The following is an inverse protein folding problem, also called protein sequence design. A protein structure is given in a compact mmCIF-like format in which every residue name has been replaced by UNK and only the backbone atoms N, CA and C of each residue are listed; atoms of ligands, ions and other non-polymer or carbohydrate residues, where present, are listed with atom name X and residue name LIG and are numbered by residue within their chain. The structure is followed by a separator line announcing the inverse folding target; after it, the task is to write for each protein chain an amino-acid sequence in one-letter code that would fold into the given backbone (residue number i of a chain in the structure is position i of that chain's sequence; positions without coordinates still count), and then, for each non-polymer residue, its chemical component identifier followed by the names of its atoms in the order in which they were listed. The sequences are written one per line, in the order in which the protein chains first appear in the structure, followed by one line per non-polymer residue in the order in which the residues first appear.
data_IF_066987179089
#
_entry.id   IF_066987179089
#
_cell.length_a   1.000
_cell.length_b   1.000
_cell.length_c   1.000
_cell.angle_alpha   90.00
_cell.angle_beta   90.00
_cell.angle_gamma   90.00
#
_symmetry.space_group_name_H-M   'P 1'
#
loop_
_entity.id
_entity.type
_entity.pdbx_description
1 polymer ?
#
# COMPACT_ATOMS: atom_id res chain seq x y z
N UNK A 1 4.24 -12.21 -5.76
CA UNK A 1 4.61 -10.69 -6.42
C UNK A 1 6.23 -11.26 -6.37
N UNK A 2 7.15 -10.28 -7.24
CA UNK A 2 8.62 -10.94 -6.53
C UNK A 2 9.02 -10.40 -5.36
N UNK A 3 9.17 -12.02 -4.12
CA UNK A 3 9.93 -11.45 -2.78
C UNK A 3 11.17 -10.17 -2.80
N UNK A 4 11.87 -10.31 -3.60
CA UNK A 4 12.94 -8.97 -4.02
C UNK A 4 12.63 -7.58 -3.87
N UNK A 5 11.26 -7.50 -4.82
CA UNK A 5 10.48 -6.34 -5.00
C UNK A 5 9.33 -5.71 -4.16
N UNK A 6 9.04 -7.12 -3.16
CA UNK A 6 7.98 -6.55 -1.78
C UNK A 6 9.35 -6.21 -1.21
N UNK A 7 10.08 -6.65 -0.60
CA UNK A 7 11.47 -6.71 0.39
C UNK A 7 12.32 -5.19 0.11
N UNK A 8 11.88 -4.64 -1.25
CA UNK A 8 12.56 -3.61 -1.14
C UNK A 8 11.45 -2.08 -1.26
N UNK A 9 10.00 -2.64 -1.48
CA UNK A 9 9.40 -1.73 -1.52
C UNK A 9 8.82 -1.43 0.25
N UNK A 10 9.19 -2.59 0.78
CA UNK A 10 8.45 -2.39 2.33
C UNK A 10 9.46 -1.20 3.15
N UNK A 11 11.40 -1.78 2.63
CA UNK A 11 12.09 -0.89 3.10
C UNK A 11 11.89 0.37 2.65
N UNK A 12 11.43 1.10 1.99
CA UNK A 12 11.21 2.49 1.16
C UNK A 12 10.11 3.25 1.45
N UNK A 13 9.13 2.02 1.54
CA UNK A 13 7.73 2.48 2.64
C UNK A 13 8.21 3.02 4.25
N UNK A 14 9.20 1.90 5.07
CA UNK A 14 9.37 2.77 5.90
C UNK A 14 10.22 3.58 6.03
N UNK A 15 11.38 3.76 5.45
CA UNK A 15 12.10 5.07 5.13
C UNK A 15 11.18 6.34 5.06
N UNK A 16 10.48 6.56 4.04
CA UNK A 16 9.37 7.67 3.52
C UNK A 16 8.68 7.70 4.90
N UNK A 17 8.01 6.72 5.61
CA UNK A 17 7.09 6.67 6.46
C UNK A 17 7.87 7.49 8.09
N UNK A 18 8.82 6.42 8.30
CA UNK A 18 10.02 7.66 9.15
C UNK A 18 10.39 9.28 8.72
N UNK A 19 10.96 9.30 7.92
CA UNK A 19 11.32 10.72 7.31
C UNK A 19 9.71 11.68 7.76
N UNK A 20 8.46 10.96 6.87
CA UNK A 20 7.43 11.97 7.33
C UNK A 20 7.10 11.85 8.95
N UNK A 21 7.09 11.02 9.55
CA UNK A 21 7.03 11.34 11.10
C UNK A 21 8.23 12.11 12.13
N UNK A 22 9.87 12.06 10.95
CA UNK A 22 10.51 13.32 11.70
C UNK A 22 10.30 14.60 11.14
N UNK A 23 9.92 14.57 9.96
CA UNK A 23 9.67 16.32 9.10
C UNK A 23 8.21 16.52 10.19
N UNK A 24 7.47 16.06 10.65
CA UNK A 24 6.47 16.46 11.38
C UNK A 24 6.73 16.89 12.24
N UNK A 25 7.14 15.77 13.38
CA UNK A 25 7.46 15.97 14.76
C UNK A 25 8.50 16.96 15.03
N UNK A 26 9.41 17.36 14.20
CA UNK A 26 10.24 18.39 14.23
C UNK A 26 9.93 19.78 13.74
N UNK A 27 8.83 20.12 13.10
CA UNK A 27 8.16 21.17 12.86
C UNK A 27 7.15 21.71 13.41
N UNK A 28 6.27 20.93 13.69
CA UNK A 28 5.72 20.44 14.73
C UNK A 28 5.60 20.57 16.30
N UNK A 29 6.34 20.22 16.46
CA UNK A 29 6.58 19.87 18.53
C UNK A 29 5.86 18.63 18.85
N UNK A 30 5.21 17.67 18.08
CA UNK A 30 4.33 16.51 18.30
C UNK A 30 5.02 15.65 18.52
N UNK A 31 4.91 14.83 19.71
CA UNK A 31 5.68 13.15 19.63
C UNK A 31 4.58 12.13 18.62
N UNK A 32 5.48 11.36 18.32
CA UNK A 32 5.26 10.12 17.81
C UNK A 32 3.67 9.54 18.04
N UNK A 33 3.47 9.62 19.08
CA UNK A 33 2.16 9.56 19.17
C UNK A 33 1.19 9.92 18.75
N UNK A 34 1.25 11.25 19.08
CA UNK A 34 0.55 12.33 18.32
C UNK A 34 -0.01 12.37 17.17
N UNK A 35 1.23 12.29 16.17
CA UNK A 35 1.24 11.85 14.73
C UNK A 35 0.55 10.64 14.05
N UNK A 36 1.20 9.40 15.05
CA UNK A 36 0.07 8.53 14.62
C UNK A 36 -1.55 8.32 14.84
N UNK A 37 -1.94 9.25 15.84
CA UNK A 37 -3.20 8.91 16.05
C UNK A 37 -4.04 10.26 15.31
N UNK A 38 -3.42 11.71 15.69
CA UNK A 38 -3.96 12.79 15.03
C UNK A 38 -3.77 13.20 13.60
N UNK A 39 -2.31 13.02 13.31
CA UNK A 39 -1.98 13.14 11.75
C UNK A 39 -1.87 12.46 10.97
N UNK A 40 -1.60 10.85 10.87
CA UNK A 40 -1.48 10.01 9.88
C UNK A 40 -2.73 9.65 9.58
N UNK A 41 -3.32 9.83 8.50
CA UNK A 41 -4.55 9.45 7.79
C UNK A 41 -4.71 8.84 6.70
N UNK A 42 -4.71 8.31 5.49
CA UNK A 42 -5.11 7.69 4.49
C UNK A 42 -4.21 8.86 2.75
N UNK A 43 -4.42 9.74 3.09
CA UNK A 43 -4.04 10.95 1.84
C UNK A 43 -1.87 10.47 2.29
N UNK A 44 -1.81 11.06 3.38
CA UNK A 44 -0.46 10.67 4.12
C UNK A 44 0.29 8.99 3.65
N UNK A 45 -0.50 8.24 3.96
CA UNK A 45 -0.46 6.75 3.67
C UNK A 45 -0.14 6.53 1.89
N UNK A 46 -1.16 7.18 1.10
CA UNK A 46 -0.94 6.53 -0.51
C UNK A 46 0.31 7.34 -0.58
N UNK A 47 0.67 8.90 -0.27
CA UNK A 47 1.66 9.43 0.15
C UNK A 47 3.53 8.51 -0.03
N UNK A 48 3.22 7.91 0.99
CA UNK A 48 4.36 6.85 1.17
C UNK A 48 4.38 6.20 0.52
N UNK A 49 3.23 5.58 -0.05
CA UNK A 49 2.92 4.36 -1.21
C UNK A 49 3.98 4.77 -2.25
N UNK A 50 2.98 5.94 -3.18
CA UNK A 50 3.73 6.39 -4.01
C UNK A 50 5.30 6.52 -3.97
N UNK A 51 5.53 7.26 -3.25
CA UNK A 51 7.53 8.09 -3.08
C UNK A 51 7.83 6.41 -3.07
N UNK A 52 7.49 5.60 -2.10
CA UNK A 52 7.95 4.40 -2.24
C UNK A 52 7.97 3.23 -3.45
N UNK A 53 7.24 3.25 -4.00
CA UNK A 53 6.75 2.74 -5.81
C UNK A 53 8.18 3.45 -6.14
N UNK A 54 8.64 4.99 -6.35
CA UNK A 54 9.38 5.47 -7.18
C UNK A 54 10.50 5.48 -6.79
N UNK A 55 11.03 4.84 -5.25
CA UNK A 55 12.30 4.23 -5.00
C UNK A 55 12.61 2.98 -5.53
N UNK A 56 11.36 2.21 -5.91
CA UNK A 56 11.63 0.86 -6.30
C UNK A 56 12.44 0.78 -7.20
N UNK A 57 13.45 0.60 -8.23
CA UNK A 57 13.93 0.72 -9.23
C UNK A 57 13.38 0.57 -10.67
N UNK A 58 12.99 0.91 -11.65
CA UNK A 58 12.02 0.18 -13.04
C UNK A 58 13.11 -1.10 -13.25
N UNK A 59 14.13 -0.68 -13.17
CA UNK A 59 14.90 -2.35 -13.55
C UNK A 59 14.32 -3.52 -12.67
N UNK A 60 13.97 -3.02 -11.49
CA UNK A 60 13.81 -4.44 -10.13
C UNK A 60 12.39 -4.75 -10.45
N UNK A 61 11.16 -3.41 -10.97
CA UNK A 61 10.20 -3.75 -11.60
C UNK A 61 9.71 -4.72 -12.97
N UNK A 62 10.84 -4.08 -13.70
CA UNK A 62 11.00 -4.36 -15.04
C UNK A 62 11.10 -5.94 -15.29
N UNK A 63 12.07 -6.25 -14.69
CA UNK A 63 12.77 -7.41 -14.68
C UNK A 63 11.92 -8.73 -13.34
N UNK A 64 10.99 -8.31 -12.59
CA UNK A 64 10.07 -8.91 -11.95
C UNK A 64 8.57 -9.04 -12.72
N UNK A 65 8.39 -7.93 -13.35
CA UNK A 65 7.44 -8.06 -14.18
C UNK A 65 7.56 -8.64 -16.14
N UNK A 66 9.32 -9.09 -16.44
CA UNK A 66 9.07 -9.99 -17.38
C UNK A 66 9.58 -11.37 -16.89
N UNK A 67 9.26 -11.86 -16.04
CA UNK A 67 9.36 -12.95 -15.28
C UNK A 67 7.62 -13.21 -15.37
N UNK A 68 6.79 -12.65 -15.27
CA UNK A 68 5.47 -12.93 -15.04
C UNK A 68 5.12 -12.11 -16.52
N UNK A 69 5.57 -11.32 -17.24
CA UNK A 69 4.60 -10.52 -18.58
C UNK A 69 6.03 -10.43 -19.76
N UNK A 70 6.70 -11.39 -20.12
CA UNK A 70 7.33 -10.68 -20.86
C UNK A 70 7.18 -9.62 -22.25
N UNK A 71 6.36 -10.32 -22.63
CA UNK A 71 5.81 -9.40 -23.89
C UNK A 71 5.43 -7.42 -23.23
N UNK A 72 4.92 -7.80 -22.13
CA UNK A 72 4.21 -6.07 -21.53
C UNK A 72 5.93 -5.00 -21.28
N UNK A 73 7.12 -5.79 -21.20
CA UNK A 73 8.18 -5.06 -21.07
C UNK A 73 9.17 -4.62 -21.84
N UNK A 74 9.44 -3.40 -22.18
CA UNK A 74 10.60 -3.16 -23.29
C UNK A 74 11.89 -2.96 -22.68
N UNK A 75 12.75 -3.97 -23.61
CA UNK A 75 14.22 -3.55 -23.02
C UNK A 75 14.90 -2.44 -22.65
N UNK A 76 14.76 -2.22 -21.60
CA UNK A 76 15.64 -0.95 -21.58
C UNK A 76 16.54 -0.86 -20.64
N UNK A 77 17.72 -0.36 -20.85
CA UNK A 77 19.20 0.16 -20.16
C UNK A 77 19.25 0.83 -19.50
N UNK A 78 19.25 0.83 -17.87
CA UNK A 78 19.45 1.57 -16.99
C UNK A 78 20.71 1.83 -15.61
N UNK A 79 21.41 2.84 -15.79
CA UNK A 79 22.11 3.00 -14.83
C UNK A 79 22.18 2.88 -13.60
N UNK A 80 23.23 2.27 -13.21
CA UNK A 80 23.66 1.66 -11.57
C UNK A 80 23.12 3.38 -10.37
N UNK A 81 22.11 2.76 -9.30
CA UNK A 81 22.43 3.50 -8.21
C UNK A 81 23.45 3.86 -7.75
N UNK A 82 24.18 4.91 -7.67
CA UNK A 82 25.59 5.11 -6.84
C UNK A 82 25.23 4.39 -5.71
N UNK A 83 26.55 3.85 -5.11
CA UNK A 83 26.89 3.21 -3.67
C UNK A 83 26.60 4.28 -2.80
N UNK A 84 25.68 4.72 -2.39
CA UNK A 84 25.03 5.21 -0.83
C UNK A 84 24.89 4.07 0.37
N UNK A 85 25.12 5.07 1.51
CA UNK A 85 24.60 4.54 1.97
C UNK A 85 23.21 3.17 2.43
N UNK A 86 23.35 2.53 3.22
CA UNK A 86 22.30 1.22 2.84
C UNK A 86 21.01 1.97 3.26
N UNK A 87 19.98 1.44 3.23
CA UNK A 87 18.61 1.78 3.01
C UNK A 87 18.26 1.42 4.87
N UNK A 88 18.58 0.26 5.30
CA UNK A 88 18.75 -0.13 6.62
C UNK A 88 19.46 1.24 7.40
N UNK A 89 20.62 1.71 7.13
CA UNK A 89 21.62 2.09 7.87
C UNK A 89 20.88 3.54 7.91
N UNK A 90 19.68 3.81 6.94
CA UNK A 90 19.56 5.63 6.74
C UNK A 90 18.35 5.05 7.55
N UNK A 91 17.66 4.04 7.76
CA UNK A 91 16.33 3.95 8.84
C UNK A 91 16.73 4.04 10.19
N UNK A 92 17.73 3.16 10.36
CA UNK A 92 18.63 3.33 11.71
C UNK A 92 18.57 4.42 12.38
N UNK A 93 19.76 5.30 11.62
CA UNK A 93 20.20 6.81 11.78
C UNK A 93 18.89 7.87 11.79
N UNK A 94 17.66 7.77 11.17
CA UNK A 94 16.64 8.11 11.20
C UNK A 94 15.66 8.02 12.60
N UNK A 95 15.78 6.43 13.44
CA UNK A 95 15.22 6.28 14.47
C UNK A 95 15.68 6.90 15.53
N UNK A 96 17.33 6.46 15.08
CA UNK A 96 17.55 7.30 16.06
C UNK A 96 17.95 8.98 16.58
N UNK A 97 17.80 9.46 15.41
CA UNK A 97 17.65 10.91 15.22
C UNK A 97 16.14 11.59 16.38
N UNK A 98 14.99 10.76 16.15
CA UNK A 98 14.01 10.50 16.49
C UNK A 98 13.79 10.20 18.15
N UNK A 99 15.21 10.01 19.18
CA UNK A 99 15.63 9.15 20.21
C UNK A 99 14.88 8.16 20.51
N UNK A 100 14.68 7.39 19.55
CA UNK A 100 14.24 5.65 19.67
C UNK A 100 15.44 4.63 19.78
N UNK A 101 15.16 4.06 19.89
CA UNK A 101 16.46 2.95 20.30
C UNK A 101 16.19 1.70 19.11
N UNK A 102 16.97 1.91 18.24
CA UNK A 102 16.82 1.18 17.28
C UNK A 102 17.87 0.52 16.54
N UNK A 103 18.04 -0.47 16.30
CA UNK A 103 19.16 -1.00 15.63
C UNK A 103 18.18 -2.27 14.37
N UNK A 104 20.04 -2.33 13.39
CA UNK A 104 19.07 -3.21 12.18
C UNK A 104 18.65 -4.24 12.27
N UNK A 105 18.55 -4.77 13.00
CA UNK A 105 18.10 -6.11 13.09
C UNK A 105 16.52 -5.84 13.38
N UNK A 106 16.15 -5.04 14.50
CA UNK A 106 14.43 -4.32 14.66
C UNK A 106 13.86 -3.87 13.52
N UNK A 107 14.89 -2.94 12.07
CA UNK A 107 14.75 -2.80 10.94
C UNK A 107 13.83 -3.95 9.98
N UNK A 108 14.78 -5.18 9.91
CA UNK A 108 14.52 -6.81 9.80
C UNK A 108 13.56 -7.00 9.96
N UNK A 109 13.42 -7.35 10.94
CA UNK A 109 12.87 -7.93 11.88
C UNK A 109 11.36 -7.33 11.67
N UNK A 110 10.97 -6.12 11.17
CA UNK A 110 9.78 -5.40 11.08
C UNK A 110 9.35 -5.53 10.00
N UNK A 111 10.44 -5.33 8.85
CA UNK A 111 10.58 -6.28 7.37
C UNK A 111 9.67 -7.33 7.26
N UNK A 112 10.55 -7.66 7.82
CA UNK A 112 9.85 -9.84 7.60
C UNK A 112 8.71 -10.39 8.34
N UNK A 113 8.07 -9.27 9.15
CA UNK A 113 6.70 -9.91 10.05
C UNK A 113 5.79 -9.86 9.04
N UNK A 114 5.96 -9.56 8.14
CA UNK A 114 4.65 -9.72 6.96
C UNK A 114 4.94 -10.79 5.64
N UNK A 115 5.94 -12.06 5.96
CA UNK A 115 6.47 -12.67 5.05
C UNK A 115 5.37 -13.92 4.22
N UNK A 116 3.90 -13.90 5.11
CA UNK A 116 2.83 -14.53 4.75
C UNK A 116 2.26 -13.71 3.66
N UNK A 117 2.14 -13.83 2.16
CA UNK A 117 1.84 -13.75 1.36
C UNK A 117 -0.02 -14.05 1.72
N UNK A 118 -0.85 -13.41 1.45
CA UNK A 118 -2.38 -13.12 1.90
C UNK A 118 -2.75 -14.26 0.63
N UNK A 119 -3.15 -15.76 0.87
CA UNK A 119 -3.51 -16.34 -0.22
C UNK A 119 -5.36 -15.31 -0.36
N UNK A 120 -5.47 -15.85 -2.00
CA UNK A 120 -6.00 -15.49 -2.83
C UNK A 120 -8.18 -15.75 -2.01
N UNK A 121 -7.94 -16.34 -0.91
CA UNK A 121 -9.34 -16.61 -0.27
C UNK A 121 -9.38 -15.47 0.85
N UNK A 122 -8.04 -15.33 1.54
CA UNK A 122 -8.15 -14.07 2.76
C UNK A 122 -8.16 -12.96 1.91
N UNK A 123 -7.86 -12.92 0.90
CA UNK A 123 -8.46 -11.54 0.00
C UNK A 123 -9.32 -11.39 -0.23
N UNK A 124 -10.12 -12.09 -1.21
CA UNK A 124 -11.64 -12.57 -1.01
C UNK A 124 -12.56 -12.14 0.23
N UNK A 125 -12.11 -12.66 1.36
CA UNK A 125 -12.58 -12.71 2.40
C UNK A 125 -12.78 -11.01 3.10
N UNK A 126 -11.50 -10.36 2.84
CA UNK A 126 -11.24 -9.51 3.09
C UNK A 126 -12.59 -7.95 2.34
N UNK A 127 -12.63 -8.91 1.11
CA UNK A 127 -13.13 -7.84 0.16
C UNK A 127 -15.04 -8.36 0.90
N UNK A 128 -15.11 -9.30 0.74
CA UNK A 128 -16.30 -9.51 1.82
C UNK A 128 -16.91 -8.89 2.49
N UNK A 129 -15.88 -8.48 3.67
CA UNK A 129 -15.91 -8.16 4.96
C UNK A 129 -16.24 -6.21 4.78
N UNK A 130 -15.55 -6.13 4.02
CA UNK A 130 -15.57 -4.91 3.27
C UNK A 130 -16.97 -4.29 2.80
N UNK A 131 -17.46 -5.31 1.86
CA UNK A 131 -18.82 -5.19 1.45
C UNK A 131 -19.88 -5.11 2.21
N UNK A 132 -19.48 -5.83 3.38
CA UNK A 132 -20.67 -6.35 4.78
C UNK A 132 -20.78 -5.04 5.31
N UNK A 133 -19.18 -4.18 5.71
CA UNK A 133 -19.30 -3.43 6.98
C UNK A 133 -20.13 -1.96 5.94
N UNK A 134 -19.37 -1.48 4.44
CA UNK A 134 -20.36 -0.93 3.69
C UNK A 134 -21.63 -0.77 3.58
N UNK A 135 -22.05 -2.48 3.73
CA UNK A 135 -23.90 -1.99 3.68
C UNK A 135 -24.27 -1.62 4.75
N UNK A 136 -23.96 -2.50 5.63
CA UNK A 136 -24.40 -2.23 7.33
C UNK A 136 -23.97 -0.96 7.62
N UNK A 137 -23.55 -0.04 7.13
CA UNK A 137 -22.99 1.55 7.23
C UNK A 137 -24.14 2.58 6.54
N UNK A 138 -24.41 2.02 5.43
CA UNK A 138 -25.11 2.77 4.52
C UNK A 138 -26.57 1.75 5.08
N UNK A 139 -26.93 1.21 5.76
CA UNK A 139 -28.28 1.11 5.87
C UNK A 139 -29.51 0.06 4.89
N UNK A 140 -28.89 -0.70 4.22
CA UNK A 140 -29.50 -1.40 2.92
C UNK A 140 -29.89 -2.86 3.53
N UNK A 141 -31.30 -2.60 3.95
CA UNK A 141 -31.77 -4.00 3.57
C UNK A 141 -31.93 -4.72 2.63
N UNK A 142 -31.58 -5.97 1.96
CA UNK A 142 -31.77 -6.40 0.86
C UNK A 142 -33.28 -7.25 1.39
N UNK A 143 -34.60 -6.40 0.62
CA UNK A 143 -35.40 -7.74 0.21
C UNK A 143 -35.61 -8.71 -0.31
N UNK A 144 -35.41 -9.72 -0.29
CA UNK A 144 -35.65 -10.93 -1.27
C UNK A 144 -37.09 -10.68 -1.61
N UNK A 145 -37.85 -10.34 -2.51
CA UNK A 145 -39.45 -10.97 -2.99
C UNK A 145 -39.18 -10.93 -4.59
N UNK A 146 -39.59 -12.33 -4.57
CA UNK A 146 -39.59 -12.74 -6.27
C UNK A 146 -39.86 -12.39 -7.54
N UNK A 147 -39.26 -13.01 -8.32
CA UNK A 147 -39.28 -13.08 -9.96
C UNK A 147 -40.87 -13.29 -9.96
N UNK A 148 -41.53 -12.19 -10.68
CA UNK A 148 -42.78 -12.76 -11.41
C UNK A 148 -43.12 -11.59 -12.64
N UNK A 149 -42.76 -11.41 -13.89
CA UNK A 149 -43.17 -10.79 -14.81
C UNK A 149 -44.35 -9.73 -14.79
N UNK A 150 -43.50 -8.37 -15.06
CA UNK A 150 -43.34 -7.41 -15.54
C UNK A 150 -42.87 -6.73 -16.54
N UNK A 151 -41.94 -7.30 -17.93
CA UNK A 151 -41.65 -6.50 -18.10
C UNK A 151 -42.52 -6.60 -20.03
N UNK A 152 -43.38 -5.82 -19.52
CA UNK A 152 -43.72 -5.96 -21.18
C UNK A 152 -44.37 -4.26 -21.23
N UNK A 153 -44.96 -3.97 -20.15
CA UNK A 153 -45.69 -2.21 -20.31
C UNK A 153 -44.44 -0.77 -20.10
N UNK A 154 -43.75 -1.01 -21.29
CA UNK A 154 -43.02 -0.16 -21.51
C UNK A 154 -42.70 0.46 -23.30
N UNK A 155 -43.01 -0.58 -23.87
CA UNK A 155 -42.91 -0.07 -25.16
C UNK A 155 -43.60 0.38 -26.32
N UNK A 156 -45.43 0.34 -25.81
CA UNK A 156 -46.52 1.46 -26.52
C UNK A 156 -46.74 2.44 -26.48
N UNK A 157 -45.89 3.09 -25.42
CA UNK A 157 -46.58 4.93 -25.68
C UNK A 157 -45.73 5.59 -26.60
N UNK A 158 -44.81 5.41 -28.09
CA UNK A 158 -43.76 6.28 -28.58
C UNK A 158 -44.68 5.91 -29.70
N UNK A 159 -45.75 5.69 -30.57
CA UNK A 159 -45.91 6.03 -31.77
C UNK A 159 -47.62 6.39 -31.38
N UNK A 160 -48.40 7.74 -32.02
CA UNK A 160 -49.41 7.86 -32.66
C UNK A 160 -50.33 8.49 -31.63
#
# INVERSE_FOLDING_TARGET
MDQQVISNFKKLYTKHLFRRCFEVTETANLTLREFWKDHFNIVICLKIIDQAWLGVTTRTLTSACKKLWPKAVAERIYEELEPGMSVEEEIVSLGKSMGLEVEERDVNELVEEHTQELTTEEIQELQSQQHTDVMQEIGFEESEEEIGDKCTILVSGMKS
#
